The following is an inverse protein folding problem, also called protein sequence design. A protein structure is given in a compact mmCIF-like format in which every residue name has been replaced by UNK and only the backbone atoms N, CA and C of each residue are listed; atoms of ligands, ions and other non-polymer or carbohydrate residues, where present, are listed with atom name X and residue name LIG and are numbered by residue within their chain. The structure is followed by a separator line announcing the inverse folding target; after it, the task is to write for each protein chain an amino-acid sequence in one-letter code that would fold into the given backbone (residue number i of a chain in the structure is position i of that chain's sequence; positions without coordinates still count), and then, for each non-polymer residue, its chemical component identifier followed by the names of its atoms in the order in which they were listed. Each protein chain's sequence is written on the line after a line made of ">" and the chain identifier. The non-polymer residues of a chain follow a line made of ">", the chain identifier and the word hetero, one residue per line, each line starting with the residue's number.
data_IF_527541454208
#
_entry.id   IF_527541454208
#
_cell.length_a   1.000
_cell.length_b   1.000
_cell.length_c   1.000
_cell.angle_alpha   90.00
_cell.angle_beta   90.00
_cell.angle_gamma   90.00
#
_symmetry.space_group_name_H-M   'P 1'
#
loop_
_entity.id
_entity.type
_entity.pdbx_description
1 polymer ?
#
# COMPACT_ATOMS: atom_id res chain seq x y z
N UNK A 1 -1.16 17.30 -17.58
CA UNK A 1 -0.85 16.86 -15.54
C UNK A 1 0.01 16.30 -15.26
N UNK A 2 0.80 17.34 -13.94
CA UNK A 2 1.66 16.48 -13.00
C UNK A 2 1.55 15.46 -11.91
N UNK A 3 1.67 14.43 -12.22
CA UNK A 3 0.96 13.12 -10.43
C UNK A 3 1.46 13.94 -9.34
N UNK A 4 0.80 14.33 -8.34
CA UNK A 4 0.91 15.05 -7.09
C UNK A 4 1.30 13.53 -6.37
N UNK A 5 2.35 13.90 -5.89
CA UNK A 5 3.27 12.75 -4.89
C UNK A 5 2.72 13.22 -3.30
N UNK A 6 2.24 12.48 -2.39
CA UNK A 6 2.06 12.72 -1.04
C UNK A 6 2.95 11.28 -0.74
N UNK A 7 3.97 11.91 -0.09
CA UNK A 7 5.80 10.87 0.49
C UNK A 7 5.39 11.28 1.80
N UNK A 8 4.97 10.39 2.98
CA UNK A 8 4.12 10.42 3.99
C UNK A 8 5.68 9.80 4.71
N UNK A 9 6.84 10.52 5.49
CA UNK A 9 7.83 10.41 6.29
C UNK A 9 7.52 10.08 7.75
N UNK A 10 7.96 8.35 7.81
CA UNK A 10 8.35 7.96 8.85
C UNK A 10 8.08 8.84 10.19
N UNK A 11 7.44 9.17 11.20
CA UNK A 11 7.57 10.37 12.18
C UNK A 11 6.54 10.37 13.52
N UNK A 12 5.19 9.79 13.14
CA UNK A 12 4.13 9.36 13.43
C UNK A 12 3.92 7.95 14.39
N UNK A 13 4.21 7.45 15.18
CA UNK A 13 5.00 5.91 15.08
C UNK A 13 3.89 4.70 15.05
N UNK A 14 2.73 4.91 15.54
CA UNK A 14 1.67 3.80 15.76
C UNK A 14 0.49 3.89 15.34
N UNK A 15 -0.16 5.32 15.45
CA UNK A 15 -1.44 5.49 14.64
C UNK A 15 -1.69 5.46 13.51
N UNK A 16 -0.82 6.05 12.76
CA UNK A 16 -0.11 6.34 11.20
C UNK A 16 -0.31 4.55 10.52
N UNK A 17 0.86 3.93 11.33
CA UNK A 17 1.07 2.41 11.30
C UNK A 17 -0.25 1.82 11.42
N UNK A 18 -1.24 1.80 12.46
CA UNK A 18 -2.25 0.74 12.39
C UNK A 18 -3.24 1.14 11.80
N UNK A 19 -3.38 2.40 10.79
CA UNK A 19 -4.36 2.76 10.35
C UNK A 19 -4.23 2.36 8.59
N UNK A 20 -2.63 2.34 7.88
CA UNK A 20 -2.18 1.81 6.91
C UNK A 20 -2.21 0.42 6.92
N UNK A 21 -2.02 -0.21 8.07
CA UNK A 21 -2.46 -1.60 8.05
C UNK A 21 -3.50 -1.81 7.71
N UNK A 22 -4.85 -1.62 8.17
CA UNK A 22 -6.24 -1.67 8.25
C UNK A 22 -6.05 -0.91 6.59
N UNK A 23 -5.78 0.06 5.92
CA UNK A 23 -6.10 0.12 4.77
C UNK A 23 -5.41 -0.96 3.43
N UNK A 24 -4.20 -1.55 4.06
CA UNK A 24 -3.72 -2.65 3.26
C UNK A 24 -4.79 -4.05 3.62
N UNK A 25 -5.06 -4.32 4.84
CA UNK A 25 -5.89 -5.10 4.86
C UNK A 25 -7.27 -5.47 4.27
N UNK A 26 -7.99 -4.04 4.02
CA UNK A 26 -9.17 -3.56 3.55
C UNK A 26 -9.32 -3.97 1.99
N UNK A 27 -7.69 -3.47 1.17
CA UNK A 27 -7.51 -3.30 -0.17
C UNK A 27 -7.48 -4.97 -1.07
N UNK A 28 -6.49 -5.50 0.33
CA UNK A 28 -6.04 -6.96 -0.33
C UNK A 28 -7.65 -7.82 -0.16
N UNK A 29 -8.57 -7.86 0.63
CA UNK A 29 -9.83 -8.30 0.80
C UNK A 29 -11.37 -7.51 -0.12
N UNK A 30 -10.44 -6.28 -0.79
CA UNK A 30 -11.95 -6.07 -1.57
C UNK A 30 -11.12 -5.98 -3.14
N UNK A 31 -10.32 -6.92 -3.26
CA UNK A 31 -9.53 -6.78 -4.82
C UNK A 31 -9.29 -8.29 -5.01
N UNK A 32 -9.84 -8.62 -5.98
CA UNK A 32 -9.68 -10.15 -6.22
C UNK A 32 -8.40 -9.93 -7.21
N UNK A 33 -7.57 -10.60 -6.61
CA UNK A 33 -5.88 -10.84 -7.35
C UNK A 33 -5.77 -12.18 -7.91
N UNK A 34 -4.77 -11.82 -9.31
CA UNK A 34 -4.42 -12.97 -10.05
C UNK A 34 -2.60 -12.88 -9.99
N UNK A 35 -2.36 -14.45 -9.70
CA UNK A 35 -0.87 -14.83 -9.17
C UNK A 35 -0.40 -14.22 -11.02
N UNK A 36 0.46 -12.93 -10.85
CA UNK A 36 1.28 -12.42 -12.41
C UNK A 36 2.68 -12.82 -12.34
N UNK A 37 3.63 -13.36 -11.23
CA UNK A 37 4.82 -13.70 -11.21
C UNK A 37 5.54 -13.24 -9.44
N UNK A 38 6.79 -13.37 -10.12
CA UNK A 38 7.60 -13.77 -9.04
C UNK A 38 8.52 -12.21 -9.34
N UNK A 39 9.62 -11.41 -8.35
CA UNK A 39 10.04 -10.42 -8.23
C UNK A 39 11.39 -10.73 -7.54
N UNK A 40 12.78 -10.73 -7.48
CA UNK A 40 13.86 -10.63 -6.37
C UNK A 40 13.97 -8.80 -6.16
N UNK A 41 13.63 -9.22 -4.36
CA UNK A 41 14.15 -7.98 -3.65
C UNK A 41 15.06 -8.16 -2.81
N UNK A 42 16.50 -7.43 -2.33
CA UNK A 42 17.13 -8.24 -1.13
C UNK A 42 17.56 -9.51 -0.86
N UNK A 43 17.80 -9.95 -2.41
CA UNK A 43 18.02 -11.75 -2.09
C UNK A 43 16.56 -12.64 -1.83
N UNK A 44 15.27 -11.88 -1.60
CA UNK A 44 14.55 -13.03 -1.33
C UNK A 44 13.30 -12.38 -2.60
N UNK A 45 12.73 -14.10 -2.85
CA UNK A 45 11.83 -13.76 -3.84
C UNK A 45 10.24 -13.56 -3.72
N UNK A 46 9.67 -12.54 -3.77
CA UNK A 46 8.58 -12.42 -3.50
C UNK A 46 7.65 -12.23 -4.66
N UNK A 47 6.01 -12.97 -4.15
CA UNK A 47 5.02 -13.22 -5.07
C UNK A 47 4.90 -11.85 -5.46
N UNK A 48 4.42 -11.54 -6.90
CA UNK A 48 3.48 -10.72 -7.77
C UNK A 48 1.99 -11.28 -7.36
N UNK A 49 1.36 -10.29 -7.65
CA UNK A 49 -0.43 -10.38 -7.91
C UNK A 49 -0.77 -9.16 -8.44
N UNK A 50 -1.91 -9.19 -9.35
CA UNK A 50 -2.31 -8.02 -10.54
C UNK A 50 -4.03 -8.14 -10.26
N UNK A 51 -4.71 -7.14 -10.14
CA UNK A 51 -5.71 -6.94 -10.57
C UNK A 51 -6.03 -6.20 -11.79
N UNK A 52 -6.84 -5.91 -12.56
CA UNK A 52 -7.04 -5.34 -13.75
C UNK A 52 -8.53 -4.95 -13.58
N UNK A 53 -9.08 -3.94 -13.81
CA UNK A 53 -10.74 -3.91 -14.38
C UNK A 53 -10.85 -3.65 -13.13
N UNK A 54 -12.81 -3.06 -12.98
CA UNK A 54 -13.61 -3.09 -11.82
C UNK A 54 -14.47 -4.30 -11.79
N UNK A 55 -14.56 -5.41 -12.32
CA UNK A 55 -14.85 -6.69 -12.07
C UNK A 55 -14.67 -7.33 -10.62
N UNK A 56 -13.67 -7.28 -10.26
CA UNK A 56 -13.22 -7.66 -9.35
C UNK A 56 -12.73 -6.90 -7.90
N UNK A 57 -13.44 -5.30 -7.94
CA UNK A 57 -13.19 -4.49 -7.40
C UNK A 57 -14.84 -4.26 -6.32
N UNK A 58 -14.31 -4.37 -5.03
CA UNK A 58 -15.33 -4.34 -4.20
C UNK A 58 -15.64 -2.19 -3.99
N UNK A 59 -16.21 -1.88 -4.55
CA UNK A 59 -16.56 -0.18 -4.30
C UNK A 59 -17.26 -0.06 -3.04
N UNK A 60 -17.94 -0.84 -2.51
CA UNK A 60 -18.69 -0.66 -1.51
C UNK A 60 -17.56 -0.18 -0.14
N UNK A 61 -16.60 -1.41 -0.68
CA UNK A 61 -15.74 -1.19 1.02
C UNK A 61 -14.59 -0.63 0.70
N UNK A 62 -14.04 0.17 -0.75
CA UNK A 62 -13.14 0.84 -1.20
C UNK A 62 -13.82 1.74 -1.99
N UNK A 63 -13.51 3.12 -2.28
CA UNK A 63 -13.62 3.73 -2.53
C UNK A 63 -14.98 4.47 -2.50
N UNK A 64 -15.91 4.21 -1.21
CA UNK A 64 -17.47 4.04 -1.44
C UNK A 64 -17.59 5.28 -1.38
N UNK A 65 -18.67 5.15 -2.56
CA UNK A 65 -19.46 6.48 -3.37
C UNK A 65 -18.86 7.66 -4.26
N UNK A 66 -17.54 6.32 -4.80
CA UNK A 66 -16.81 7.18 -5.88
C UNK A 66 -17.28 5.71 -7.14
N UNK A 67 -17.49 6.71 -7.89
CA UNK A 67 -17.91 6.49 -9.88
C UNK A 67 -16.34 6.07 -10.11
N UNK A 68 -15.84 4.20 -9.77
CA UNK A 68 -15.08 4.08 -10.47
C UNK A 68 -14.66 3.76 -12.03
N UNK A 69 -14.09 4.40 -12.86
CA UNK A 69 -14.15 3.94 -14.09
C UNK A 69 -12.76 2.99 -14.83
N UNK A 70 -12.09 2.87 -14.12
CA UNK A 70 -10.70 2.10 -13.87
C UNK A 70 -9.93 2.25 -13.25
N UNK A 71 -9.66 0.55 -12.97
CA UNK A 71 -8.69 0.47 -11.47
C UNK A 71 -8.04 -1.00 -12.25
N UNK A 72 -6.82 -0.02 -11.49
CA UNK A 72 -5.33 -1.91 -11.18
C UNK A 72 -4.84 -1.27 -9.68
N UNK A 73 -4.33 -2.47 -10.09
CA UNK A 73 -3.84 -2.61 -8.43
C UNK A 73 -2.25 -4.20 -8.73
N UNK A 74 -1.53 -3.28 -7.93
CA UNK A 74 -0.13 -4.44 -7.90
C UNK A 74 0.18 -4.84 -6.46
N UNK A 75 -0.20 -6.21 -5.99
CA UNK A 75 0.24 -6.51 -4.62
C UNK A 75 1.91 -6.92 -4.79
N UNK A 76 2.76 -7.27 -3.85
CA UNK A 76 3.81 -7.63 -3.98
C UNK A 76 4.13 -8.13 -2.40
N UNK A 77 4.29 -9.40 -2.24
CA UNK A 77 4.34 -9.98 -1.39
C UNK A 77 5.29 -11.32 -0.90
N UNK A 78 6.30 -11.20 0.19
CA UNK A 78 6.36 -12.48 0.44
C UNK A 78 5.42 -13.54 0.82
N UNK A 79 6.02 -14.47 0.08
CA UNK A 79 4.93 -15.74 0.13
C UNK A 79 5.40 -16.75 1.04
N UNK A 80 6.38 -16.84 1.72
CA UNK A 80 7.13 -16.97 3.00
C UNK A 80 6.31 -17.07 4.28
N UNK A 81 6.33 -15.38 4.39
CA UNK A 81 6.13 -14.57 5.77
C UNK A 81 4.42 -14.17 5.51
N UNK A 82 3.91 -13.78 4.35
CA UNK A 82 2.71 -12.94 4.14
C UNK A 82 3.17 -11.36 4.23
N UNK A 83 4.44 -10.96 4.27
CA UNK A 83 4.43 -9.56 4.24
C UNK A 83 4.25 -9.01 2.97
N UNK A 84 3.68 -7.92 3.19
CA UNK A 84 3.47 -6.87 2.12
C UNK A 84 4.66 -5.65 2.03
N UNK A 85 5.53 -6.12 0.91
CA UNK A 85 6.34 -5.18 0.61
C UNK A 85 5.84 -3.77 -0.23
N UNK A 86 4.95 -4.36 -1.51
CA UNK A 86 4.40 -3.01 -2.35
C UNK A 86 2.71 -3.23 -2.31
N UNK A 87 1.91 -2.10 -2.09
CA UNK A 87 0.76 -2.06 -2.74
C UNK A 87 0.69 -0.75 -3.91
N UNK A 88 0.19 -0.73 -4.60
CA UNK A 88 -0.04 -0.06 -5.61
C UNK A 88 -1.34 -0.21 -6.29
N UNK A 89 -2.46 1.13 -5.88
CA UNK A 89 -3.44 0.80 -6.71
C UNK A 89 -3.20 2.05 -7.41
N UNK A 90 -4.41 2.12 -8.89
CA UNK A 90 -4.50 3.17 -9.45
C UNK A 90 -6.03 3.41 -9.74
N UNK A 91 -6.86 4.39 -9.98
CA UNK A 91 -7.99 4.74 -10.00
C UNK A 91 -8.49 5.90 -11.12
N UNK A 92 -9.42 5.38 -11.85
CA UNK A 92 -9.69 6.81 -12.88
C UNK A 92 -11.14 6.88 -12.03
N UNK A 93 -11.65 8.28 -11.18
CA UNK A 93 -12.74 8.44 -10.72
C UNK A 93 -13.30 10.23 -10.90
N UNK A 94 -14.29 10.60 -11.16
CA UNK A 94 -14.89 12.24 -11.31
C UNK A 94 -14.95 12.69 -10.29
N UNK A 95 -15.41 11.86 -8.90
CA UNK A 95 -15.92 12.61 -7.75
C UNK A 95 -14.77 14.11 -7.12
N UNK A 96 -13.45 13.47 -7.89
CA UNK A 96 -12.63 14.60 -6.65
C UNK A 96 -12.61 16.03 -7.55
N UNK A 97 -13.19 16.10 -8.70
CA UNK A 97 -13.16 16.98 -10.05
C UNK A 97 -14.24 17.44 -11.18
N UNK A 98 -15.36 17.77 -9.52
CA UNK A 98 -16.19 18.68 -10.33
C UNK A 98 -16.97 18.17 -11.78
N UNK A 99 -16.56 16.51 -11.60
CA UNK A 99 -17.29 16.19 -12.39
C UNK A 99 -16.36 15.83 -14.08
N UNK A 100 -15.34 15.69 -14.33
CA UNK A 100 -14.07 15.47 -15.03
C UNK A 100 -13.57 14.62 -14.25
N UNK A 101 -13.43 13.30 -15.16
CA UNK A 101 -12.09 11.51 -14.85
C UNK A 101 -11.09 12.20 -14.42
N UNK A 102 -10.80 12.05 -13.28
CA UNK A 102 -9.14 12.12 -12.94
C UNK A 102 -8.68 10.51 -12.36
N UNK A 103 -7.22 10.38 -12.79
CA UNK A 103 -6.94 9.16 -12.44
C UNK A 103 -5.56 9.55 -10.95
N UNK A 104 -5.85 8.89 -10.12
CA UNK A 104 -5.14 8.90 -8.85
C UNK A 104 -4.74 7.73 -8.70
N UNK A 105 -3.06 7.59 -8.33
CA UNK A 105 -2.39 6.29 -8.10
C UNK A 105 -1.57 6.87 -6.49
N UNK A 106 -1.79 5.77 -5.60
CA UNK A 106 -1.87 5.88 -4.26
C UNK A 106 -0.57 4.26 -4.30
N UNK A 107 0.52 4.83 -3.47
CA UNK A 107 1.80 3.47 -3.62
C UNK A 107 2.45 3.55 -2.42
N UNK A 108 2.14 2.02 -1.70
CA UNK A 108 2.54 2.02 -0.43
C UNK A 108 3.72 1.09 -0.55
N UNK A 109 5.18 1.34 -0.07
CA UNK A 109 6.65 0.83 -0.11
C UNK A 109 7.06 -0.10 1.49
N UNK A 110 7.38 -0.87 1.57
CA UNK A 110 7.53 -1.18 2.52
C UNK A 110 9.17 -1.86 2.98
N UNK A 111 10.36 -1.32 3.63
CA UNK A 111 11.35 -1.76 3.52
C UNK A 111 11.86 -2.17 4.74
N UNK A 112 12.91 -3.17 5.20
CA UNK A 112 13.78 -3.16 6.87
C UNK A 112 12.30 -3.82 7.34
N UNK A 113 11.30 -4.73 7.36
CA UNK A 113 9.94 -4.79 8.15
C UNK A 113 10.73 -5.31 8.43
N UNK A 114 10.65 -5.36 10.34
CA UNK A 114 10.77 -6.32 11.06
C UNK A 114 12.34 -6.20 11.90
N UNK A 115 13.34 -4.90 11.16
CA UNK A 115 14.05 -3.97 11.42
C UNK A 115 14.23 -3.50 12.22
N UNK A 116 14.76 -3.26 14.03
CA UNK A 116 14.61 -2.02 14.60
C UNK A 116 16.08 -1.94 14.91
N UNK A 117 16.73 -0.77 15.19
CA UNK A 117 17.74 -0.28 16.13
C UNK A 117 17.54 0.54 16.43
N UNK A 118 17.00 0.45 17.70
CA UNK A 118 17.01 1.64 19.01
C UNK A 118 18.41 2.07 19.37
N UNK A 119 19.35 2.68 19.43
CA UNK A 119 20.21 3.04 20.49
C UNK A 119 19.72 3.13 21.23
N UNK A 120 20.39 3.01 22.75
CA UNK A 120 20.15 3.28 23.93
C UNK A 120 20.97 4.63 24.66
N UNK A 121 19.16 5.16 24.98
CA UNK A 121 19.70 6.79 25.38
C UNK A 121 20.97 6.92 26.32
N UNK A 122 21.68 8.35 26.08
CA UNK A 122 22.99 8.62 26.91
C UNK A 122 22.85 8.58 28.53
N UNK A 123 21.59 9.05 28.75
CA UNK A 123 21.24 8.95 30.09
C UNK A 123 21.24 7.20 30.90
N UNK A 124 21.02 6.29 30.50
CA UNK A 124 21.16 5.07 30.86
C UNK A 124 22.64 5.08 31.30
N UNK A 125 23.90 5.64 30.72
CA UNK A 125 24.95 5.44 31.25
C UNK A 125 25.95 6.48 32.30
N UNK A 126 24.49 7.61 32.55
CA UNK A 126 24.61 8.22 34.10
C UNK A 126 23.89 7.86 34.98
N UNK A 127 23.40 5.98 35.03
CA UNK A 127 23.01 5.21 35.93
C UNK A 127 23.75 4.12 36.34
N UNK A 128 24.94 4.36 36.02
CA UNK A 128 26.17 3.23 36.75
C UNK A 128 27.32 4.21 37.60
#
# INVERSE_FOLDING_TARGET
>A
MEPQYEVSELGRPLAESLLTATEIQETVRAVDYERSGSVTRDGRELAVYVANGTDGLSTDVLFRGEDVSEFSSTLVVDPETGIVHTLKTERTTDKLSAGEPNTIVETLEFSDVGSTSVEQPGWVDDLK
#
